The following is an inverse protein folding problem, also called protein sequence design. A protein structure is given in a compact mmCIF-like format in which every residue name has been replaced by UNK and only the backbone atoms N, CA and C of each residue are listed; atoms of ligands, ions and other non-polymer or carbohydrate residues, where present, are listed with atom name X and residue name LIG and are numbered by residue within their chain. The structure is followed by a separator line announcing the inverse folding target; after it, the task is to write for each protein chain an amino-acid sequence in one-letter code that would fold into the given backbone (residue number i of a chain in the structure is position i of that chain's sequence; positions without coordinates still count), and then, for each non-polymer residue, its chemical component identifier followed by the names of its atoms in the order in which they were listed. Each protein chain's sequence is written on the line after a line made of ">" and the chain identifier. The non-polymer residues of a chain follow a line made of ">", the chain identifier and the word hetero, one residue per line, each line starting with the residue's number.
data_IF_784522902602
#
_entry.id   IF_784522902602
#
_cell.length_a   1.000
_cell.length_b   1.000
_cell.length_c   1.000
_cell.angle_alpha   90.00
_cell.angle_beta   90.00
_cell.angle_gamma   90.00
#
_symmetry.space_group_name_H-M   'P 1'
#
loop_
_entity.id
_entity.type
_entity.pdbx_description
1 polymer ?
#
# COMPACT_ATOMS: atom_id res chain seq x y z
N UNK A 1 3.74 -47.58 18.69
CA UNK A 1 4.16 -48.43 17.64
C UNK A 1 3.28 -49.68 17.24
N UNK A 2 3.27 -49.06 15.39
CA UNK A 2 3.06 -50.08 14.66
C UNK A 2 1.22 -50.16 14.60
N UNK A 3 1.12 -50.25 13.16
CA UNK A 3 1.71 -50.12 11.72
C UNK A 3 1.31 -49.41 10.94
N UNK A 4 2.29 -49.29 9.63
CA UNK A 4 2.39 -49.08 8.56
C UNK A 4 1.30 -49.56 7.79
N UNK A 5 0.27 -49.36 6.82
CA UNK A 5 0.24 -49.89 5.40
C UNK A 5 0.27 -49.36 4.11
N UNK A 6 0.37 -50.39 3.56
CA UNK A 6 0.67 -50.06 1.72
C UNK A 6 0.04 -49.39 0.83
N UNK A 7 0.65 -48.09 0.30
CA UNK A 7 -0.17 -48.03 -0.80
C UNK A 7 -0.80 -48.81 -2.17
N UNK A 8 -1.45 -49.25 -2.29
CA UNK A 8 -1.86 -50.11 -3.47
C UNK A 8 -2.85 -48.90 -4.26
N UNK A 9 -2.41 -48.86 -5.88
CA UNK A 9 -3.03 -48.73 -6.59
C UNK A 9 -4.74 -48.70 -6.12
N UNK A 10 -5.42 -47.32 -6.62
CA UNK A 10 -6.61 -46.92 -6.63
C UNK A 10 -6.78 -45.64 -6.29
N UNK A 11 -7.49 -44.82 -7.76
CA UNK A 11 -7.51 -43.64 -7.48
C UNK A 11 -8.23 -42.94 -6.34
N UNK A 12 -8.30 -41.65 -5.98
CA UNK A 12 -8.84 -41.31 -4.56
C UNK A 12 -9.88 -40.64 -5.26
N UNK A 13 -11.50 -41.21 -5.18
CA UNK A 13 -12.56 -40.24 -5.14
C UNK A 13 -12.87 -38.97 -4.42
N UNK A 14 -13.99 -37.98 -4.69
CA UNK A 14 -13.82 -36.82 -5.07
C UNK A 14 -13.59 -36.10 -4.04
N UNK A 15 -12.76 -36.10 -2.91
CA UNK A 15 -12.84 -35.44 -1.30
C UNK A 15 -11.30 -34.73 -1.77
N UNK A 16 -10.80 -35.02 -2.60
CA UNK A 16 -9.40 -34.14 -2.63
C UNK A 16 -8.72 -33.16 -1.96
N UNK A 17 -9.69 -31.84 -1.77
CA UNK A 17 -9.64 -30.80 -1.27
C UNK A 17 -9.80 -30.98 0.38
N UNK A 18 -10.16 -31.92 1.18
CA UNK A 18 -10.71 -31.67 2.65
C UNK A 18 -9.36 -31.76 3.48
N UNK A 19 -7.95 -32.39 3.24
CA UNK A 19 -6.92 -32.06 3.40
C UNK A 19 -5.63 -32.13 2.76
N UNK A 20 -5.52 -31.07 2.62
CA UNK A 20 -4.26 -30.48 1.47
C UNK A 20 -3.62 -29.79 2.32
N UNK A 21 -2.81 -30.60 3.10
CA UNK A 21 -1.97 -29.85 4.33
C UNK A 21 -1.18 -28.91 3.33
N UNK A 22 -0.59 -27.68 3.67
CA UNK A 22 -0.09 -26.65 2.31
C UNK A 22 1.42 -27.25 2.59
N UNK A 23 1.90 -27.41 3.34
CA UNK A 23 3.66 -28.32 3.13
C UNK A 23 3.79 -29.06 2.55
N UNK A 24 2.95 -30.51 2.60
CA UNK A 24 2.97 -31.82 1.40
C UNK A 24 3.09 -30.96 0.00
N UNK A 25 1.50 -29.97 -0.22
CA UNK A 25 0.93 -29.67 -1.27
C UNK A 25 2.22 -29.06 -2.50
N UNK A 26 2.58 -28.08 -1.05
CA UNK A 26 3.91 -27.09 -2.19
C UNK A 26 5.31 -27.90 -2.27
N UNK A 27 5.46 -28.69 -1.44
CA UNK A 27 6.45 -29.83 -1.50
C UNK A 27 5.98 -30.38 -2.63
N UNK A 28 4.99 -31.38 -3.24
CA UNK A 28 4.83 -32.34 -4.19
C UNK A 28 4.67 -31.14 -5.69
N UNK A 29 4.05 -29.46 -5.64
CA UNK A 29 4.28 -29.26 -6.61
C UNK A 29 5.54 -28.44 -6.89
N UNK A 30 6.12 -28.33 -6.12
CA UNK A 30 7.73 -27.62 -6.21
C UNK A 30 8.60 -29.27 -7.18
N UNK A 31 8.56 -30.32 -6.36
CA UNK A 31 9.35 -31.17 -6.82
C UNK A 31 8.74 -31.59 -8.23
N UNK A 32 7.55 -31.20 -8.69
CA UNK A 32 6.56 -31.82 -10.30
C UNK A 32 7.33 -30.71 -11.38
N UNK A 33 7.39 -29.57 -10.94
CA UNK A 33 7.46 -28.67 -11.53
C UNK A 33 8.99 -27.94 -11.64
N UNK A 34 9.80 -28.66 -10.65
CA UNK A 34 11.18 -27.95 -10.09
C UNK A 34 11.36 -26.77 -10.06
N UNK A 35 10.52 -26.35 -8.88
CA UNK A 35 10.50 -25.24 -8.37
C UNK A 35 10.55 -25.35 -6.83
N UNK A 36 10.64 -23.83 -6.04
CA UNK A 36 10.48 -24.26 -4.82
C UNK A 36 9.57 -23.08 -4.31
N UNK A 37 8.08 -23.95 -3.84
CA UNK A 37 6.37 -23.19 -3.63
C UNK A 37 6.81 -22.57 -1.84
N UNK A 38 6.52 -21.55 -1.79
CA UNK A 38 6.74 -21.12 -0.41
C UNK A 38 5.14 -21.98 0.47
N UNK A 39 5.50 -22.43 1.31
CA UNK A 39 4.62 -22.90 1.83
C UNK A 39 3.56 -22.30 2.55
N UNK A 40 3.97 -21.00 3.06
CA UNK A 40 2.58 -20.21 3.84
C UNK A 40 1.93 -19.42 2.66
N UNK A 41 2.56 -19.45 1.43
CA UNK A 41 1.93 -18.81 0.42
C UNK A 41 0.53 -19.63 -0.34
N UNK A 42 0.71 -21.30 -0.03
CA UNK A 42 -0.57 -21.59 -0.58
C UNK A 42 -2.32 -21.41 0.31
N UNK A 43 -2.99 -20.93 -0.56
CA UNK A 43 -4.47 -20.28 0.03
C UNK A 43 -5.26 -21.14 -0.60
N UNK A 44 -6.42 -21.53 -0.52
CA UNK A 44 -7.72 -22.37 -1.36
C UNK A 44 -8.80 -21.20 -0.64
N UNK A 45 -8.90 -20.36 -2.20
CA UNK A 45 -10.46 -19.88 -2.10
C UNK A 45 -11.07 -20.49 -2.90
N UNK A 46 -12.59 -20.80 -2.85
CA UNK A 46 -13.71 -21.45 -3.52
C UNK A 46 -12.94 -22.60 -4.42
N UNK A 47 -11.95 -23.69 -4.06
CA UNK A 47 -11.30 -24.52 -4.74
C UNK A 47 -10.39 -24.17 -5.61
N UNK A 48 -9.59 -23.16 -5.95
CA UNK A 48 -8.77 -22.73 -6.05
C UNK A 48 -7.49 -22.78 -5.20
N UNK A 49 -6.53 -22.92 -5.34
CA UNK A 49 -5.16 -22.78 -4.67
C UNK A 49 -4.63 -21.70 -5.39
N UNK A 50 -4.28 -20.83 -4.59
CA UNK A 50 -3.41 -19.80 -4.87
C UNK A 50 -1.66 -19.97 -4.64
N UNK A 51 -0.70 -20.08 -4.91
CA UNK A 51 0.40 -19.86 -4.06
C UNK A 51 1.78 -18.88 -5.04
N UNK A 52 3.03 -18.59 -4.17
CA UNK A 52 4.35 -18.18 -4.30
C UNK A 52 4.87 -19.37 -4.53
N UNK A 53 5.42 -19.02 -5.79
CA UNK A 53 6.96 -19.75 -5.86
C UNK A 53 8.22 -19.23 -6.36
N UNK A 54 9.33 -20.01 -6.57
CA UNK A 54 10.31 -19.34 -6.99
C UNK A 54 11.21 -20.38 -7.82
N UNK A 55 11.94 -19.79 -8.84
CA UNK A 55 13.29 -21.13 -9.85
C UNK A 55 14.27 -20.11 -9.85
N UNK A 56 15.07 -20.27 -8.95
CA UNK A 56 16.24 -19.59 -8.78
C UNK A 56 15.90 -17.95 -8.27
N UNK A 57 16.11 -16.87 -8.43
CA UNK A 57 16.07 -15.94 -8.21
C UNK A 57 14.31 -14.94 -8.63
N UNK A 58 13.98 -15.57 -9.68
CA UNK A 58 12.19 -15.49 -10.55
C UNK A 58 11.40 -15.84 -9.41
N UNK A 59 10.38 -15.04 -9.33
CA UNK A 59 9.21 -15.26 -7.86
C UNK A 59 8.17 -15.67 -9.26
N UNK A 60 7.21 -16.77 -8.88
CA UNK A 60 6.14 -17.34 -9.85
C UNK A 60 5.36 -17.10 -8.93
N UNK A 61 3.94 -16.61 -9.97
CA UNK A 61 2.34 -17.17 -9.25
C UNK A 61 2.11 -18.26 -9.90
N UNK A 62 1.58 -19.39 -8.84
CA UNK A 62 0.85 -20.44 -9.05
C UNK A 62 -0.83 -20.53 -8.55
N UNK A 63 -1.55 -21.08 -9.62
CA UNK A 63 -2.68 -21.72 -9.66
C UNK A 63 -2.94 -23.10 -9.86
N UNK A 64 -3.59 -23.68 -8.73
CA UNK A 64 -4.19 -24.70 -9.57
C UNK A 64 -5.57 -25.29 -8.54
N UNK A 65 -6.14 -25.99 -9.07
CA UNK A 65 -7.64 -26.63 -9.58
C UNK A 65 -7.56 -27.62 -10.08
N UNK A 66 -9.41 -28.46 -10.10
CA UNK A 66 -9.55 -29.56 -10.94
C UNK A 66 -9.81 -29.16 -12.41
N UNK A 67 -9.16 -30.18 -13.12
CA UNK A 67 -9.21 -30.13 -14.57
C UNK A 67 -10.43 -29.75 -15.00
N UNK A 68 -10.60 -28.71 -15.36
CA UNK A 68 -11.70 -28.12 -16.29
C UNK A 68 -12.90 -27.06 -15.44
N UNK A 69 -12.83 -27.16 -14.16
CA UNK A 69 -13.17 -26.65 -13.48
C UNK A 69 -12.63 -25.44 -13.24
N UNK A 70 -13.27 -24.14 -12.75
CA UNK A 70 -12.87 -22.84 -12.66
C UNK A 70 -12.27 -21.58 -13.43
N UNK A 71 -12.47 -22.62 -14.97
CA UNK A 71 -11.74 -21.72 -16.56
C UNK A 71 -11.72 -20.19 -15.71
N UNK A 72 -12.86 -19.43 -16.02
CA UNK A 72 -12.87 -18.24 -16.07
C UNK A 72 -11.99 -17.17 -15.06
N UNK A 73 -11.68 -17.80 -13.54
CA UNK A 73 -10.84 -17.64 -12.55
C UNK A 73 -9.10 -17.72 -13.71
N UNK A 74 -8.71 -18.86 -13.89
CA UNK A 74 -7.70 -19.71 -14.47
C UNK A 74 -7.73 -18.19 -15.92
N UNK A 75 -8.19 -17.82 -16.28
CA UNK A 75 -8.31 -17.15 -17.72
C UNK A 75 -8.11 -15.63 -17.40
N UNK A 76 -8.37 -15.03 -16.22
CA UNK A 76 -7.82 -13.84 -15.48
C UNK A 76 -6.14 -13.88 -15.53
N UNK A 77 -6.05 -15.02 -15.16
CA UNK A 77 -4.26 -15.23 -15.26
C UNK A 77 -3.34 -15.85 -16.19
N UNK A 78 -1.96 -14.89 -16.27
CA UNK A 78 -1.54 -15.21 -17.62
C UNK A 78 0.01 -16.40 -16.71
N UNK A 79 0.23 -17.20 -17.97
CA UNK A 79 1.11 -18.34 -17.38
C UNK A 79 0.54 -19.52 -18.53
N UNK A 80 1.36 -20.77 -17.85
CA UNK A 80 1.13 -21.68 -18.74
C UNK A 80 0.46 -22.91 -17.75
N UNK A 81 0.28 -23.52 -18.17
CA UNK A 81 -0.97 -24.99 -17.66
C UNK A 81 -0.42 -26.17 -17.81
N UNK A 82 -0.20 -26.84 -16.80
CA UNK A 82 0.72 -27.86 -16.63
C UNK A 82 -0.87 -29.12 -15.68
N UNK A 83 -0.90 -30.59 -16.31
CA UNK A 83 -1.39 -31.50 -15.43
C UNK A 83 -0.64 -31.79 -14.56
N UNK A 84 -0.49 -31.79 -13.13
CA UNK A 84 -0.47 -32.43 -12.06
C UNK A 84 -1.15 -33.42 -10.99
N UNK A 85 -0.72 -34.66 -11.51
CA UNK A 85 -1.63 -35.87 -10.88
C UNK A 85 -3.18 -35.35 -11.44
N UNK A 86 -4.12 -34.62 -10.24
CA UNK A 86 -5.41 -34.82 -10.14
C UNK A 86 -5.39 -33.50 -10.64
N UNK A 87 -5.04 -32.44 -10.51
CA UNK A 87 -4.67 -30.85 -10.49
C UNK A 87 -4.30 -30.18 -12.04
N UNK A 88 -5.19 -29.18 -12.45
CA UNK A 88 -4.86 -28.51 -13.49
C UNK A 88 -3.60 -27.25 -12.59
N UNK A 89 -2.72 -27.46 -13.07
CA UNK A 89 -1.44 -26.08 -12.19
C UNK A 89 -1.75 -25.08 -13.18
N UNK A 90 -1.61 -23.55 -13.39
CA UNK A 90 -0.99 -22.75 -13.96
C UNK A 90 0.40 -22.14 -13.50
N UNK A 91 1.20 -21.89 -14.11
CA UNK A 91 2.51 -21.20 -13.62
C UNK A 91 2.50 -19.89 -14.05
N UNK A 92 2.68 -18.64 -14.10
CA UNK A 92 3.04 -17.60 -14.29
C UNK A 92 3.85 -16.74 -13.99
N UNK A 93 4.42 -15.91 -14.76
CA UNK A 93 5.32 -14.67 -13.43
C UNK A 93 4.66 -14.09 -12.92
N UNK A 94 5.11 -13.35 -11.86
CA UNK A 94 5.04 -12.26 -11.11
C UNK A 94 4.48 -10.78 -11.37
N UNK A 95 3.93 -10.89 -12.62
CA UNK A 95 4.08 -9.46 -12.94
C UNK A 95 2.70 -8.57 -12.70
N UNK A 96 2.86 -7.30 -13.45
CA UNK A 96 1.44 -6.67 -12.96
C UNK A 96 0.05 -7.03 -12.96
N UNK A 97 0.10 -7.66 -14.50
CA UNK A 97 -1.32 -8.41 -14.43
C UNK A 97 -1.66 -9.35 -13.96
N UNK A 98 -0.70 -10.29 -13.44
CA UNK A 98 -1.28 -11.41 -12.50
C UNK A 98 -1.39 -10.49 -11.13
N UNK A 99 -0.57 -9.40 -10.84
CA UNK A 99 -1.12 -8.77 -9.22
C UNK A 99 -2.20 -7.85 -9.25
N UNK A 100 -2.55 -7.54 -10.57
CA UNK A 100 -4.19 -7.14 -10.67
C UNK A 100 -4.97 -7.88 -10.34
N UNK A 101 -5.20 -9.27 -11.08
CA UNK A 101 -5.70 -10.25 -11.13
C UNK A 101 -5.89 -10.67 -9.44
N UNK A 102 -4.93 -10.91 -9.14
CA UNK A 102 -4.66 -11.53 -7.68
C UNK A 102 -5.36 -10.30 -6.65
N UNK A 103 -5.33 -9.10 -6.97
CA UNK A 103 -5.95 -8.45 -6.12
C UNK A 103 -7.71 -8.13 -6.14
N UNK A 104 -8.05 -8.83 -7.30
CA UNK A 104 -9.37 -8.92 -7.82
C UNK A 104 -10.02 -9.80 -7.46
N UNK A 105 -9.46 -11.20 -7.51
CA UNK A 105 -10.03 -12.41 -6.78
C UNK A 105 -9.81 -12.63 -4.91
N UNK A 106 -8.88 -12.16 -4.63
CA UNK A 106 -8.29 -11.96 -3.39
C UNK A 106 -8.10 -10.76 -2.79
N UNK A 107 -9.24 -10.37 -2.04
CA UNK A 107 -9.45 -9.04 -1.41
C UNK A 107 -8.24 -8.52 -0.24
N UNK A 108 -7.83 -9.72 0.28
CA UNK A 108 -6.37 -9.20 1.14
C UNK A 108 -5.37 -9.02 1.08
N UNK A 109 -5.11 -8.93 -0.30
CA UNK A 109 -3.88 -8.94 -1.47
C UNK A 109 -3.97 -7.43 -1.93
N UNK A 110 -5.22 -6.99 -1.90
CA UNK A 110 -5.14 -5.36 -2.03
C UNK A 110 -5.18 -4.54 -0.81
N UNK A 111 -4.56 -3.38 -0.92
CA UNK A 111 -4.59 -2.28 0.38
C UNK A 111 -5.98 -1.79 0.82
N UNK A 112 -5.47 -1.16 1.96
CA UNK A 112 -7.03 -1.10 2.60
C UNK A 112 -7.05 0.07 3.49
N UNK A 113 -7.54 0.81 3.96
CA UNK A 113 -7.85 1.91 4.87
C UNK A 113 -7.89 1.63 5.71
N UNK A 114 -6.31 1.84 6.82
CA UNK A 114 -6.10 1.96 7.75
C UNK A 114 -6.67 2.47 9.14
N UNK A 115 -6.77 3.80 8.72
CA UNK A 115 -7.71 4.62 9.95
C UNK A 115 -6.62 5.39 10.80
N UNK A 116 -7.04 5.47 12.01
CA UNK A 116 -6.79 5.99 13.53
C UNK A 116 -6.00 4.52 13.84
N UNK A 117 -5.40 3.56 13.63
CA UNK A 117 -4.92 2.63 13.84
C UNK A 117 -3.30 2.96 14.29
N UNK A 118 -2.64 2.34 14.85
CA UNK A 118 -1.04 2.85 15.93
C UNK A 118 -0.62 1.94 14.31
N UNK A 119 0.05 2.77 13.69
CA UNK A 119 0.36 1.97 12.56
C UNK A 119 2.15 2.59 11.81
N UNK A 120 2.83 2.04 10.94
CA UNK A 120 4.36 1.58 10.75
C UNK A 120 4.40 1.90 9.07
N UNK A 121 5.04 2.49 8.54
CA UNK A 121 5.70 3.08 7.33
C UNK A 121 6.61 1.76 7.06
N UNK A 122 6.77 1.06 6.03
CA UNK A 122 7.38 -0.67 5.54
C UNK A 122 7.88 -0.35 4.00
N UNK A 123 8.59 0.95 4.16
CA UNK A 123 9.27 1.48 2.59
C UNK A 123 10.11 0.54 2.18
N UNK A 124 9.48 0.04 1.14
CA UNK A 124 11.34 -1.29 0.41
C UNK A 124 11.43 -0.60 -1.04
N UNK A 125 12.09 0.08 -1.19
CA UNK A 125 12.92 0.27 -2.47
C UNK A 125 13.17 -0.98 -3.55
N UNK A 126 13.65 -2.11 -3.27
CA UNK A 126 13.88 -3.15 -3.67
C UNK A 126 12.88 -3.98 -4.62
N UNK A 127 11.72 -3.51 -3.45
CA UNK A 127 10.14 -4.56 -3.71
C UNK A 127 10.72 -6.41 -3.77
N UNK A 128 11.58 -6.65 -2.48
CA UNK A 128 11.85 -7.91 -1.67
C UNK A 128 11.92 -8.11 -0.52
N UNK A 129 11.42 -6.86 0.64
CA UNK A 129 11.50 -6.76 1.40
C UNK A 129 10.00 -7.19 2.23
N UNK A 130 8.95 -6.92 1.68
CA UNK A 130 7.55 -6.92 2.24
C UNK A 130 7.65 -8.09 3.14
N UNK A 131 7.68 -9.51 2.65
CA UNK A 131 8.43 -10.84 3.87
C UNK A 131 8.71 -10.46 4.86
N UNK A 132 9.92 -10.34 5.25
CA UNK A 132 10.91 -9.37 6.14
C UNK A 132 9.86 -9.16 7.15
N UNK A 133 9.59 -7.66 5.98
CA UNK A 133 8.44 -6.98 7.07
C UNK A 133 7.20 -7.55 7.68
N UNK A 134 6.01 -8.02 6.94
CA UNK A 134 5.61 -9.15 7.75
C UNK A 134 6.00 -9.97 8.85
N UNK A 135 7.02 -10.57 8.44
CA UNK A 135 7.77 -11.59 9.66
C UNK A 135 7.91 -10.61 10.74
N UNK A 136 8.28 -9.21 11.07
CA UNK A 136 8.83 -8.11 11.80
C UNK A 136 7.27 -7.40 12.34
N UNK A 137 6.47 -7.15 12.14
CA UNK A 137 5.04 -6.77 12.32
C UNK A 137 3.86 -7.57 12.90
N UNK A 138 3.71 -9.04 12.52
CA UNK A 138 3.13 -10.25 12.71
C UNK A 138 3.24 -10.32 14.21
N UNK A 139 1.84 -10.19 14.79
CA UNK A 139 1.48 -10.74 16.65
C UNK A 139 1.91 -9.32 17.12
N UNK A 140 2.61 -7.75 16.68
CA UNK A 140 2.67 -7.20 17.52
C UNK A 140 1.49 -6.07 17.31
N UNK A 141 0.37 -6.57 16.66
CA UNK A 141 -0.63 -5.19 16.72
C UNK A 141 -0.76 -4.04 15.91
N UNK A 142 0.47 -3.36 15.51
CA UNK A 142 0.52 -2.38 14.51
C UNK A 142 0.16 -2.72 12.81
N UNK A 143 -0.41 -1.84 12.64
CA UNK A 143 -1.00 -1.97 11.42
C UNK A 143 0.17 -1.46 10.56
N UNK A 144 0.48 -2.00 9.06
CA UNK A 144 1.69 -2.53 8.40
C UNK A 144 1.39 -1.45 7.51
N UNK A 145 1.69 -0.16 6.57
CA UNK A 145 1.99 0.30 5.18
C UNK A 145 3.14 -0.25 4.32
N UNK A 146 2.96 -1.56 3.81
CA UNK A 146 3.54 -2.75 2.73
C UNK A 146 4.37 -1.79 1.82
N UNK A 147 3.23 -1.37 1.10
CA UNK A 147 3.34 -0.25 -0.10
C UNK A 147 4.03 1.02 0.13
N UNK A 148 4.89 1.59 0.39
CA UNK A 148 5.21 2.81 0.42
C UNK A 148 6.55 3.35 -0.10
N UNK A 149 6.66 4.20 -1.11
CA UNK A 149 7.68 4.97 -1.86
C UNK A 149 7.22 6.33 -1.53
N UNK A 150 8.33 6.91 -1.75
CA UNK A 150 8.16 8.66 -2.22
C UNK A 150 8.35 8.42 -3.93
N UNK A 151 7.97 9.67 -4.38
CA UNK A 151 8.21 10.19 -5.84
C UNK A 151 9.72 10.06 -6.09
N UNK A 152 10.69 10.74 -5.41
CA UNK A 152 11.77 10.51 -5.56
C UNK A 152 12.48 9.35 -5.52
N UNK A 153 12.15 8.62 -4.51
CA UNK A 153 12.62 7.43 -4.73
C UNK A 153 11.88 6.57 -5.53
N UNK A 154 10.78 6.65 -6.54
CA UNK A 154 10.30 5.86 -7.33
C UNK A 154 11.29 6.23 -8.29
N UNK A 155 11.40 7.15 -8.44
CA UNK A 155 12.41 7.75 -9.90
C UNK A 155 13.86 7.41 -10.08
N UNK A 156 14.60 7.36 -8.47
CA UNK A 156 16.05 6.65 -8.34
C UNK A 156 16.08 5.27 -8.72
N UNK A 157 15.29 4.54 -8.20
CA UNK A 157 14.89 3.46 -8.46
C UNK A 157 14.33 2.52 -9.64
N UNK A 158 14.07 3.57 -10.07
CA UNK A 158 13.48 3.29 -11.92
C UNK A 158 12.04 2.66 -11.44
N UNK A 159 11.36 2.62 -10.23
CA UNK A 159 10.43 1.37 -10.35
C UNK A 159 9.15 2.73 -10.45
N UNK A 160 8.23 2.19 -10.67
CA UNK A 160 6.73 2.68 -11.12
C UNK A 160 6.06 2.41 -9.96
N UNK A 161 4.53 2.99 -9.46
CA UNK A 161 3.74 3.33 -8.28
C UNK A 161 2.77 1.28 -7.93
N UNK A 162 3.09 1.42 -9.79
CA UNK A 162 2.59 -0.43 -9.86
C UNK A 162 3.30 -1.13 -8.93
N UNK A 163 4.47 -1.14 -9.58
CA UNK A 163 5.56 -2.10 -9.07
C UNK A 163 6.08 -2.61 -7.52
N UNK A 164 5.57 -0.99 -7.06
CA UNK A 164 5.49 -1.10 -5.38
C UNK A 164 4.37 -1.33 -4.69
N UNK A 165 2.72 -1.19 -5.37
CA UNK A 165 1.99 -1.99 -5.01
C UNK A 165 2.08 -3.31 -5.07
N UNK A 166 2.59 -4.00 -6.49
CA UNK A 166 2.87 -5.53 -6.97
C UNK A 166 3.85 -5.83 -6.06
N UNK A 167 4.69 -5.69 -5.68
CA UNK A 167 5.68 -6.21 -4.81
C UNK A 167 4.78 -6.33 -3.47
N UNK A 168 4.68 -5.79 -2.99
CA UNK A 168 3.50 -5.67 -1.50
C UNK A 168 2.20 -6.64 -1.74
N UNK A 169 1.73 -6.67 -2.75
CA UNK A 169 0.35 -7.69 -3.16
C UNK A 169 1.14 -9.63 -3.05
N UNK A 170 2.03 -9.50 -3.79
CA UNK A 170 3.02 -10.64 -3.77
C UNK A 170 3.38 -10.93 -2.27
N UNK A 171 4.04 -10.59 -1.47
CA UNK A 171 4.66 -10.24 -0.27
C UNK A 171 3.70 -10.86 0.98
N UNK A 172 2.27 -10.19 0.63
CA UNK A 172 1.43 -10.46 0.95
C UNK A 172 0.58 -12.18 1.08
N UNK A 173 0.94 -11.92 -0.41
CA UNK A 173 0.49 -13.74 -0.63
C UNK A 173 1.12 -14.59 0.24
N UNK A 174 2.73 -14.38 -0.44
CA UNK A 174 4.05 -14.97 -0.18
C UNK A 174 3.82 -15.39 1.53
N UNK A 175 3.65 -14.96 2.28
CA UNK A 175 3.39 -14.83 3.87
C UNK A 175 2.54 -15.20 4.41
N UNK A 176 1.51 -15.84 3.36
CA UNK A 176 -0.05 -15.69 4.19
C UNK A 176 -0.39 -14.55 4.98
N UNK A 177 -0.36 -13.40 4.69
CA UNK A 177 -0.64 -12.35 5.57
C UNK A 177 -2.24 -12.17 5.35
N UNK A 178 -3.34 -11.54 6.42
CA UNK A 178 -4.47 -11.63 6.19
C UNK A 178 -5.21 -10.52 6.92
N UNK A 179 -4.39 -10.00 8.27
CA UNK A 179 -4.45 -8.57 8.39
C UNK A 179 -4.76 -7.41 8.24
N UNK A 180 -4.76 -7.36 6.62
CA UNK A 180 -5.10 -6.22 6.29
C UNK A 180 -3.63 -5.09 6.08
N UNK A 181 -3.51 -4.40 5.29
CA UNK A 181 -2.12 -3.39 4.83
C UNK A 181 -2.80 -2.24 4.18
N UNK A 182 -1.90 -0.85 4.48
CA UNK A 182 -1.87 0.32 3.98
C UNK A 182 -1.11 0.13 2.60
N UNK A 183 -1.38 1.80 2.18
CA UNK A 183 -0.13 1.75 0.78
C UNK A 183 -0.23 3.25 0.92
N UNK A 184 1.28 4.22 0.91
CA UNK A 184 1.26 5.47 1.57
C UNK A 184 1.84 6.16 -0.11
N UNK A 185 1.60 6.49 -0.52
CA UNK A 185 2.27 7.37 -1.69
C UNK A 185 3.22 8.74 -1.06
N UNK A 186 4.32 8.50 -0.91
CA UNK A 186 4.89 9.49 -0.11
C UNK A 186 5.43 10.42 -0.52
N UNK A 187 5.28 11.28 0.69
CA UNK A 187 6.16 13.08 -0.20
C UNK A 187 5.60 13.68 -1.05
N UNK A 188 4.55 13.17 -1.61
CA UNK A 188 3.59 14.14 -3.23
C UNK A 188 3.80 15.42 -3.35
N UNK A 189 4.30 16.06 -3.92
CA UNK A 189 4.51 17.97 -4.23
C UNK A 189 3.29 17.92 -5.48
N UNK A 190 3.32 17.07 -6.39
CA UNK A 190 2.08 17.92 -7.70
C UNK A 190 0.78 16.86 -8.02
N UNK A 191 -0.03 17.44 -8.57
CA UNK A 191 -1.04 17.16 -9.09
C UNK A 191 -0.99 15.43 -9.70
N UNK A 192 -0.02 15.41 -10.45
CA UNK A 192 0.33 14.45 -11.58
C UNK A 192 0.77 13.42 -11.00
N UNK A 193 1.69 13.70 -9.67
CA UNK A 193 2.09 12.24 -8.34
C UNK A 193 0.96 12.10 -7.84
N UNK A 194 -0.10 12.91 -7.63
CA UNK A 194 -1.62 12.24 -7.31
C UNK A 194 -2.00 11.13 -7.96
N UNK A 195 -1.88 12.01 -9.47
CA UNK A 195 -3.12 10.68 -10.70
C UNK A 195 -2.55 9.75 -10.66
N UNK A 196 -1.06 9.70 -10.55
CA UNK A 196 -0.09 8.10 -10.91
C UNK A 196 -0.58 7.41 -9.55
N UNK A 197 -0.52 8.20 -8.44
CA UNK A 197 -0.57 7.25 -7.05
C UNK A 197 -1.55 6.45 -7.02
N UNK A 198 -2.81 7.19 -7.22
CA UNK A 198 -4.14 7.55 -7.14
C UNK A 198 -4.52 5.96 -8.36
N UNK A 199 -4.12 6.26 -9.40
CA UNK A 199 -4.39 4.89 -10.47
C UNK A 199 -3.80 3.90 -10.27
N UNK A 200 -2.79 3.67 -9.28
CA UNK A 200 -1.74 2.21 -9.12
C UNK A 200 -2.51 2.22 -7.52
N UNK A 201 -3.49 2.87 -7.07
CA UNK A 201 -4.37 2.44 -6.23
C UNK A 201 -3.86 2.41 -4.77
N UNK A 202 -3.07 3.28 -4.44
CA UNK A 202 -2.90 4.24 -3.40
C UNK A 202 -3.72 4.66 -2.32
N UNK A 203 -3.43 4.13 -0.55
CA UNK A 203 -5.19 4.38 -0.10
C UNK A 203 -4.50 5.65 1.18
N UNK A 204 -3.41 5.78 1.16
CA UNK A 204 -2.71 6.84 1.67
C UNK A 204 -1.93 7.87 1.15
N UNK A 205 -1.87 9.26 1.68
CA UNK A 205 -1.38 10.29 0.53
C UNK A 205 -0.59 11.21 1.22
N UNK A 206 0.29 11.46 1.43
CA UNK A 206 1.16 12.09 2.20
C UNK A 206 2.23 13.32 1.65
N UNK A 207 1.38 14.40 1.67
CA UNK A 207 0.90 15.65 0.88
C UNK A 207 2.93 16.09 1.35
N UNK A 208 3.68 16.77 0.78
CA UNK A 208 4.74 17.57 1.22
C UNK A 208 4.69 19.31 0.59
N UNK A 209 4.52 20.03 1.58
CA UNK A 209 4.27 21.37 1.11
C UNK A 209 6.01 22.20 1.43
N UNK A 210 6.69 21.83 1.83
CA UNK A 210 7.79 21.94 2.55
C UNK A 210 8.30 23.11 1.68
N UNK A 211 8.38 23.34 -0.29
CA UNK A 211 8.91 24.39 -1.14
C UNK A 211 7.84 25.38 -0.57
N UNK A 212 6.26 25.07 0.11
CA UNK A 212 6.17 26.40 0.46
C UNK A 212 5.91 27.41 1.73
N UNK A 213 7.01 26.45 2.52
CA UNK A 213 7.39 26.96 3.92
C UNK A 213 7.78 28.01 4.00
N UNK A 214 7.43 29.43 3.80
CA UNK A 214 9.07 30.52 3.68
C UNK A 214 9.65 30.69 5.18
N UNK A 215 11.37 29.84 5.13
CA UNK A 215 11.82 30.23 6.36
C UNK A 215 12.28 31.19 6.46
N UNK A 216 12.03 32.37 5.55
CA UNK A 216 13.00 33.69 5.88
C UNK A 216 11.75 34.60 6.96
N UNK A 217 10.40 33.73 7.11
CA UNK A 217 9.78 34.62 7.99
C UNK A 217 10.59 34.32 9.34
N UNK A 218 11.18 33.80 9.73
CA UNK A 218 11.65 33.73 11.08
C UNK A 218 11.94 34.60 11.66
N UNK A 219 13.23 35.53 10.68
CA UNK A 219 14.04 36.63 11.15
C UNK A 219 13.34 38.02 10.33
N UNK A 220 12.35 38.07 9.29
CA UNK A 220 12.00 39.34 8.76
C UNK A 220 11.61 39.85 10.00
N UNK A 221 11.21 41.03 9.85
CA UNK A 221 10.49 42.21 10.73
C UNK A 221 9.34 42.59 10.46
N UNK A 222 8.72 43.06 11.01
CA UNK A 222 7.25 43.04 11.15
C UNK A 222 6.62 44.27 10.15
N UNK A 223 7.39 44.53 9.53
CA UNK A 223 6.88 45.50 7.91
C UNK A 223 7.04 44.30 7.06
N UNK A 224 8.24 43.53 6.93
CA UNK A 224 8.09 42.60 6.14
C UNK A 224 6.90 41.73 6.26
N UNK A 225 6.53 41.56 7.52
CA UNK A 225 5.78 40.42 7.61
C UNK A 225 4.29 40.73 7.17
N UNK A 226 4.32 41.90 7.69
CA UNK A 226 2.59 42.53 7.29
C UNK A 226 2.73 42.50 5.77
N UNK A 227 3.86 42.93 4.85
CA UNK A 227 3.57 42.46 2.97
C UNK A 227 3.45 41.30 3.07
N UNK A 228 3.90 39.88 3.52
CA UNK A 228 4.05 38.95 3.15
C UNK A 228 2.27 38.33 3.31
N UNK A 229 2.12 38.59 4.92
CA UNK A 229 0.50 38.42 5.44
C UNK A 229 -0.32 38.82 4.20
N UNK A 230 -0.83 40.62 3.74
CA UNK A 230 -1.23 40.90 3.01
C UNK A 230 -1.07 40.36 1.47
N UNK A 231 -0.37 39.56 1.26
CA UNK A 231 0.05 38.90 0.19
C UNK A 231 0.00 37.54 0.18
N UNK A 232 -0.91 37.28 0.75
CA UNK A 232 -1.15 35.26 1.17
C UNK A 232 -1.65 35.17 -0.11
N UNK A 233 -2.17 34.26 -0.52
CA UNK A 233 -3.20 33.95 -2.03
C UNK A 233 -4.94 33.32 -1.30
N UNK A 234 -5.03 34.47 -0.35
CA UNK A 234 -6.37 34.68 0.15
C UNK A 234 -7.40 33.53 -0.85
N UNK A 235 -7.49 34.10 -1.65
CA UNK A 235 -8.62 32.92 -2.31
C UNK A 235 -8.04 31.43 -2.12
N UNK A 236 -6.84 30.94 -2.58
CA UNK A 236 -7.02 29.66 -2.37
C UNK A 236 -6.99 29.18 -1.60
N UNK A 237 -6.76 30.14 -0.04
CA UNK A 237 -7.02 29.48 1.50
C UNK A 237 -8.52 29.72 1.97
N UNK A 238 -9.37 30.30 0.53
CA UNK A 238 -10.72 30.31 1.27
C UNK A 238 -11.04 31.38 2.04
N UNK A 239 -10.28 32.14 2.31
CA UNK A 239 -10.32 33.32 3.27
C UNK A 239 -10.00 34.88 3.02
N UNK A 240 -9.99 35.35 4.31
CA UNK A 240 -9.58 36.71 4.14
C UNK A 240 -9.04 37.51 4.92
N UNK A 241 -7.87 37.97 4.81
CA UNK A 241 -6.83 38.56 5.95
C UNK A 241 -7.95 39.63 6.90
N UNK A 242 -8.76 40.28 6.80
CA UNK A 242 -9.83 40.55 8.06
C UNK A 242 -10.93 39.58 8.39
N UNK A 243 -10.60 38.37 8.21
CA UNK A 243 -11.62 37.36 8.98
C UNK A 243 -10.59 36.42 9.48
N UNK A 244 -9.35 36.31 8.92
CA UNK A 244 -8.29 35.27 9.49
C UNK A 244 -7.76 36.94 10.78
N UNK A 245 -7.67 37.69 10.71
CA UNK A 245 -7.52 38.41 12.01
C UNK A 245 -8.41 38.44 13.51
N UNK A 246 -9.66 38.39 12.84
CA UNK A 246 -10.80 38.23 13.11
C UNK A 246 -11.04 37.25 14.47
N UNK A 247 -10.59 36.01 13.52
CA UNK A 247 -10.45 34.40 14.02
C UNK A 247 -9.53 34.80 15.18
N UNK A 248 -8.09 35.51 14.99
CA UNK A 248 -6.82 34.76 15.62
C UNK A 248 -6.61 36.01 16.48
N UNK A 249 -6.19 37.26 16.10
CA UNK A 249 -5.57 38.63 16.90
C UNK A 249 -6.00 38.78 18.25
N UNK A 250 -5.01 38.41 18.84
CA UNK A 250 -5.42 38.79 20.68
C UNK A 250 -6.12 37.60 20.76
N UNK A 251 -6.14 36.41 20.25
CA UNK A 251 -7.07 35.27 20.90
C UNK A 251 -6.13 34.65 21.84
N UNK A 252 -6.20 33.70 22.78
CA UNK A 252 -5.61 32.68 23.53
C UNK A 252 -6.33 31.17 22.96
N UNK A 253 -5.81 30.45 22.99
CA UNK A 253 -5.96 28.88 23.01
C UNK A 253 -5.18 27.82 23.89
N UNK A 254 -5.98 27.35 24.18
CA UNK A 254 -5.34 26.50 25.57
C UNK A 254 -5.81 25.20 25.13
N UNK A 255 -4.22 24.38 25.00
CA UNK A 255 -4.05 23.08 24.76
C UNK A 255 -4.33 22.24 26.33
N UNK A 256 -4.50 20.93 25.68
CA UNK A 256 -5.00 19.82 26.72
C UNK A 256 -4.52 19.58 27.84
N UNK A 257 -2.87 19.63 27.53
CA UNK A 257 -1.32 20.01 28.07
C UNK A 257 -1.09 20.82 29.44
N UNK A 258 -2.11 22.41 28.96
CA UNK A 258 -2.12 23.13 29.76
C UNK A 258 -0.86 24.06 29.12
N UNK A 259 -0.50 23.89 28.06
CA UNK A 259 0.25 24.87 27.00
C UNK A 259 -0.81 26.20 26.31
N UNK A 260 -0.70 27.29 26.75
CA UNK A 260 -1.54 28.35 25.90
C UNK A 260 -0.83 29.42 25.28
N UNK A 261 -1.55 29.30 23.76
CA UNK A 261 -0.83 30.34 22.86
C UNK A 261 -1.95 31.25 23.00
N UNK A 262 -0.83 32.40 22.75
CA UNK A 262 -1.26 33.74 22.59
C UNK A 262 -1.00 34.10 21.15
N UNK A 263 -1.80 34.46 19.89
CA UNK A 263 -1.77 35.19 18.39
C UNK A 263 -1.57 37.07 18.88
N UNK A 264 -0.75 37.05 19.42
CA UNK A 264 -0.09 38.34 18.92
C UNK A 264 -0.08 38.95 17.74
N UNK A 265 -0.14 40.77 17.21
CA UNK A 265 -0.53 40.68 15.85
C UNK A 265 0.88 40.39 15.22
N UNK A 266 2.33 40.20 15.73
CA UNK A 266 3.64 39.77 14.76
C UNK A 266 3.57 38.24 14.71
N UNK A 267 3.15 37.40 16.04
CA UNK A 267 3.11 36.10 15.59
C UNK A 267 1.76 35.80 14.87
N UNK A 268 0.33 36.13 14.57
CA UNK A 268 0.02 35.56 13.32
C UNK A 268 0.33 36.26 12.36
N UNK A 269 0.79 37.09 12.33
CA UNK A 269 1.16 37.67 10.82
C UNK A 269 2.85 36.39 10.45
N UNK A 270 3.82 36.40 11.58
CA UNK A 270 4.66 35.52 11.12
C UNK A 270 4.26 33.95 11.00
N UNK A 271 3.60 33.69 11.52
CA UNK A 271 3.02 32.32 11.30
C UNK A 271 2.14 31.86 10.30
N UNK A 272 1.18 33.33 9.73
CA UNK A 272 0.69 33.53 8.52
C UNK A 272 1.81 33.44 6.68
N UNK A 273 2.77 33.90 7.29
CA UNK A 273 3.52 34.35 6.58
C UNK A 273 4.34 33.31 5.92
N UNK A 274 4.63 32.45 7.49
CA UNK A 274 5.56 30.71 7.06
C UNK A 274 4.75 29.87 6.20
N UNK A 275 3.99 29.54 6.96
CA UNK A 275 3.09 28.33 6.40
C UNK A 275 1.66 28.94 5.64
N UNK A 276 1.00 29.63 5.15
CA UNK A 276 -0.32 30.32 4.41
C UNK A 276 -0.28 29.62 2.87
N UNK A 277 1.01 29.84 2.64
CA UNK A 277 1.28 28.89 1.56
C UNK A 277 1.63 27.63 0.93
N UNK A 278 2.04 26.87 2.19
CA UNK A 278 1.98 25.35 2.86
C UNK A 278 0.30 24.80 2.88
N UNK A 279 -0.53 25.75 3.56
CA UNK A 279 -1.62 25.62 3.73
C UNK A 279 -2.37 25.21 2.43
N UNK A 280 -2.25 26.40 1.56
CA UNK A 280 -2.73 26.74 0.44
C UNK A 280 -2.70 25.85 -0.64
N UNK A 281 -1.24 25.05 -0.55
CA UNK A 281 -0.87 24.37 -1.49
C UNK A 281 -1.25 22.38 -1.01
N UNK A 282 -1.24 22.04 0.13
CA UNK A 282 -2.06 20.97 1.05
C UNK A 282 -3.60 21.12 0.69
N UNK A 283 -4.28 22.00 0.64
CA UNK A 283 -5.43 22.50 0.52
C UNK A 283 -5.82 22.16 -1.35
N UNK A 284 -5.06 22.53 -2.25
CA UNK A 284 -5.33 22.73 -3.63
C UNK A 284 -5.11 20.62 -3.90
N UNK A 285 -3.79 20.26 -3.26
CA UNK A 285 -3.59 18.69 -3.51
C UNK A 285 -4.90 17.92 -2.88
N UNK A 286 -5.07 18.08 -1.81
CA UNK A 286 -6.44 17.73 -1.13
C UNK A 286 -7.87 17.64 -2.14
N UNK A 287 -7.88 19.03 -2.53
CA UNK A 287 -9.26 18.98 -3.34
C UNK A 287 -9.00 18.38 -4.50
N UNK A 288 -7.73 18.42 -5.10
CA UNK A 288 -7.24 17.43 -6.63
C UNK A 288 -7.49 15.94 -6.84
N UNK A 289 -7.35 15.25 -5.10
CA UNK A 289 -7.05 14.23 -4.65
C UNK A 289 -8.25 13.34 -4.61
N UNK A 290 -9.28 14.39 -3.55
CA UNK A 290 -10.44 13.99 -3.21
C UNK A 290 -11.45 14.25 -4.63
N UNK A 291 -11.39 15.08 -5.84
CA UNK A 291 -11.63 14.69 -7.48
C UNK A 291 -11.73 13.57 -7.75
N UNK A 292 -10.35 13.02 -7.61
CA UNK A 292 -9.65 11.99 -8.62
C UNK A 292 -10.31 10.46 -7.72
N UNK A 293 -10.29 10.55 -6.42
CA UNK A 293 -10.56 9.41 -5.52
C UNK A 293 -12.37 9.12 -5.84
N UNK A 294 -13.24 10.23 -6.16
CA UNK A 294 -14.22 10.41 -6.36
C UNK A 294 -15.28 10.52 -4.52
N UNK A 295 -16.05 10.90 -4.91
CA UNK A 295 -16.91 10.21 -3.50
C UNK A 295 -17.54 8.85 -3.10
N UNK A 296 -16.64 8.39 -2.26
CA UNK A 296 -16.89 7.25 -1.70
C UNK A 296 -17.92 7.35 -0.70
#
# INVERSE_FOLDING_TARGET
>A
MLPFIPISRGLPAPRAWMVVEPRGFAQHLGEALSIHVYPQSVFCDRRVFYFIARRGIEKLLGLACQPGEHRGVMRDFRGQTHLIDVFEVKIGPADHANARALRKHLPFTRPALVGIETSIGCGDRLGLATPGHIRAVRGTGVKPYFAQQSIREMTRTQRTADEVMDAATYGVLQEGWREGFGSDADHLKTAEDVDVTVAAGFTMFTIDPGAHVDNAADSDSSGALAQKFESLPWVDLEDTAADCRGRYLGKRFHMADGLALELSDERLQRAAAKYGRAVAHTARLYRHLATRMGRK
#
